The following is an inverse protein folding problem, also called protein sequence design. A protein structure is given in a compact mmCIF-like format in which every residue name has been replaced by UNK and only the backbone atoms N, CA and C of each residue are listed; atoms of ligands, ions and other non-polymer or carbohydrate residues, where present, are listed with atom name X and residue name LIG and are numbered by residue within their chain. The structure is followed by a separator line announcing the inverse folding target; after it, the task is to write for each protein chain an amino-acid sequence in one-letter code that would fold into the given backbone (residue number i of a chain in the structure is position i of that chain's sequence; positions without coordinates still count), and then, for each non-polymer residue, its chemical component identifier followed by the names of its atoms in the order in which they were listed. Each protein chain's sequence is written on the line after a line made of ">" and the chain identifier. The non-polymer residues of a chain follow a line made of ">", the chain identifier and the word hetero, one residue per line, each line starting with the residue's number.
data_IF_635355843009
#
_entry.id   IF_635355843009
#
_cell.length_a   1.000
_cell.length_b   1.000
_cell.length_c   1.000
_cell.angle_alpha   90.00
_cell.angle_beta   90.00
_cell.angle_gamma   90.00
#
_symmetry.space_group_name_H-M   'P 1'
#
loop_
_entity.id
_entity.type
_entity.pdbx_description
1 polymer ?
#
# COMPACT_ATOMS: atom_id res chain seq x y z
N UNK A 1 -7.15 6.86 -96.41
CA UNK A 1 -7.90 5.88 -96.40
C UNK A 1 -6.21 5.12 -96.58
N UNK A 2 -6.06 4.40 -95.27
CA UNK A 2 -4.67 4.03 -94.85
C UNK A 2 -5.08 3.24 -93.59
N UNK A 3 -5.69 3.65 -92.74
CA UNK A 3 -5.63 2.41 -91.12
C UNK A 3 -6.88 1.81 -91.30
N UNK A 4 -7.72 0.97 -92.29
CA UNK A 4 -8.50 0.12 -92.13
C UNK A 4 -7.83 -0.85 -92.97
N UNK A 5 -7.17 -0.75 -94.20
CA UNK A 5 -6.40 -1.43 -94.76
C UNK A 5 -5.08 -2.19 -94.19
N UNK A 6 -4.29 -1.73 -92.99
CA UNK A 6 -3.81 -1.56 -92.72
C UNK A 6 -3.47 -2.88 -91.25
N UNK A 7 -4.98 -2.21 -90.61
CA UNK A 7 -5.54 -3.69 -90.03
C UNK A 7 -5.65 -4.33 -90.28
N UNK A 8 -6.53 -4.65 -91.52
CA UNK A 8 -6.79 -5.80 -92.31
C UNK A 8 -5.89 -6.70 -92.48
N UNK A 9 -4.49 -6.17 -93.02
CA UNK A 9 -3.07 -6.96 -93.79
C UNK A 9 -2.99 -7.62 -92.59
N UNK A 10 -2.70 -6.68 -91.31
CA UNK A 10 -2.07 -7.41 -89.74
C UNK A 10 -2.88 -8.10 -89.17
N UNK A 11 -4.20 -8.36 -89.28
CA UNK A 11 -5.51 -9.22 -89.15
C UNK A 11 -4.94 -10.53 -89.99
N UNK A 12 -4.52 -10.21 -91.31
CA UNK A 12 -4.67 -11.24 -92.05
C UNK A 12 -3.26 -12.34 -91.38
N UNK A 13 -1.99 -11.30 -91.28
CA UNK A 13 -0.74 -12.30 -91.14
C UNK A 13 -0.35 -12.69 -89.62
N UNK A 14 -1.82 -12.07 -88.70
CA UNK A 14 -1.79 -12.68 -87.35
C UNK A 14 -2.50 -14.03 -87.68
N UNK A 15 -3.81 -14.05 -88.34
CA UNK A 15 -4.47 -15.27 -88.41
C UNK A 15 -3.87 -16.19 -89.44
N UNK A 16 -2.85 -15.67 -89.92
CA UNK A 16 -1.92 -16.66 -91.19
C UNK A 16 -0.79 -17.12 -90.28
N UNK A 17 -0.43 -16.44 -89.25
CA UNK A 17 0.63 -17.08 -88.65
C UNK A 17 0.61 -17.80 -87.37
N UNK A 18 -0.98 -17.99 -86.80
CA UNK A 18 -2.08 -18.82 -86.15
C UNK A 18 -2.11 -20.16 -86.67
N UNK A 19 -2.64 -20.13 -87.63
CA UNK A 19 -3.24 -21.51 -88.69
C UNK A 19 -1.49 -22.17 -88.73
N UNK A 20 -0.69 -21.23 -89.08
CA UNK A 20 1.10 -22.18 -89.32
C UNK A 20 1.34 -22.96 -88.21
N UNK A 21 0.99 -21.99 -86.96
CA UNK A 21 1.47 -22.57 -85.62
C UNK A 21 0.76 -24.26 -85.09
N UNK A 22 -0.15 -23.52 -85.75
CA UNK A 22 -1.64 -24.97 -85.55
C UNK A 22 -1.05 -26.19 -86.70
N UNK A 23 -1.03 -25.77 -87.55
CA UNK A 23 -0.59 -26.44 -88.57
C UNK A 23 0.63 -27.45 -88.30
N UNK A 24 1.74 -26.67 -88.06
CA UNK A 24 3.26 -27.12 -87.30
C UNK A 24 2.83 -27.95 -86.42
N UNK A 25 2.42 -27.42 -85.22
CA UNK A 25 1.93 -27.94 -83.98
C UNK A 25 1.30 -29.88 -84.06
N UNK A 26 0.38 -29.60 -85.18
CA UNK A 26 -0.30 -30.80 -85.28
C UNK A 26 0.68 -31.79 -86.79
N UNK A 27 1.55 -31.27 -86.95
CA UNK A 27 2.10 -32.02 -88.47
C UNK A 27 3.07 -32.61 -86.85
N UNK A 28 4.01 -32.06 -85.91
CA UNK A 28 4.59 -32.24 -85.16
C UNK A 28 4.12 -33.47 -84.53
N UNK A 29 2.85 -33.41 -83.87
CA UNK A 29 1.92 -34.05 -83.05
C UNK A 29 1.57 -35.54 -83.89
N UNK A 30 1.60 -35.11 -85.39
CA UNK A 30 1.56 -36.41 -86.23
C UNK A 30 2.59 -36.93 -86.44
N UNK A 31 3.54 -36.30 -86.85
CA UNK A 31 4.40 -37.39 -87.02
C UNK A 31 5.61 -37.97 -85.52
N UNK A 32 4.96 -37.26 -84.13
CA UNK A 32 5.68 -38.43 -83.50
C UNK A 32 4.28 -39.21 -82.90
N UNK A 33 3.10 -39.44 -83.26
CA UNK A 33 2.46 -40.55 -83.48
C UNK A 33 2.88 -41.63 -84.68
N UNK A 34 3.31 -41.11 -85.35
CA UNK A 34 3.66 -41.80 -86.81
C UNK A 34 4.96 -42.43 -86.47
N UNK A 35 6.02 -41.84 -85.97
CA UNK A 35 7.31 -42.69 -85.00
C UNK A 35 6.56 -43.16 -84.26
N UNK A 36 6.18 -43.48 -83.32
CA UNK A 36 5.32 -43.82 -81.87
C UNK A 36 4.86 -45.39 -83.19
N UNK A 37 4.15 -45.49 -83.54
CA UNK A 37 3.25 -46.34 -84.58
C UNK A 37 4.34 -46.85 -85.10
N UNK A 38 4.99 -46.79 -85.87
CA UNK A 38 6.38 -47.07 -86.39
C UNK A 38 7.30 -48.17 -85.63
N UNK A 39 7.76 -47.61 -84.63
CA UNK A 39 8.72 -48.06 -83.28
C UNK A 39 7.63 -49.00 -82.95
N UNK A 40 6.62 -49.42 -82.62
CA UNK A 40 5.70 -50.62 -82.22
C UNK A 40 5.66 -51.58 -83.28
N UNK A 41 5.49 -51.14 -84.38
CA UNK A 41 5.45 -51.85 -85.57
C UNK A 41 6.48 -53.01 -85.83
N UNK A 42 7.94 -52.18 -85.37
CA UNK A 42 9.55 -52.85 -85.75
C UNK A 42 9.53 -53.45 -84.09
N UNK A 43 9.10 -53.41 -82.83
CA UNK A 43 9.21 -54.32 -81.76
C UNK A 43 8.90 -55.61 -82.00
N UNK A 44 9.19 -56.64 -81.33
CA UNK A 44 8.19 -57.88 -81.71
C UNK A 44 7.77 -58.14 -80.41
N UNK A 45 6.41 -58.06 -80.26
CA UNK A 45 5.32 -58.61 -79.11
C UNK A 45 6.23 -58.61 -78.11
N UNK A 46 7.29 -59.90 -77.56
CA UNK A 46 8.14 -59.46 -76.45
C UNK A 46 9.11 -58.89 -75.90
N UNK A 47 9.42 -57.59 -77.43
CA UNK A 47 10.26 -57.06 -76.76
C UNK A 47 9.12 -55.48 -76.23
N UNK A 48 8.00 -55.48 -76.29
CA UNK A 48 7.40 -54.41 -76.41
C UNK A 48 6.15 -55.18 -75.23
N UNK A 49 6.23 -56.34 -74.31
CA UNK A 49 5.99 -56.69 -73.58
C UNK A 49 6.89 -56.41 -72.29
N UNK A 50 8.46 -56.71 -72.35
CA UNK A 50 8.80 -56.33 -71.57
C UNK A 50 9.30 -55.03 -71.30
N UNK A 51 9.45 -54.24 -72.54
CA UNK A 51 8.97 -52.70 -72.22
C UNK A 51 7.80 -52.30 -71.01
N UNK A 52 6.75 -52.79 -71.64
CA UNK A 52 5.47 -52.29 -70.28
C UNK A 52 5.87 -52.85 -69.11
N UNK A 53 6.17 -54.18 -68.95
CA UNK A 53 6.27 -54.09 -67.74
C UNK A 53 7.35 -53.82 -66.69
N UNK A 54 8.52 -53.07 -67.48
CA UNK A 54 9.71 -52.25 -66.93
C UNK A 54 8.90 -51.11 -66.74
N UNK A 55 8.46 -50.12 -67.19
CA UNK A 55 7.38 -49.18 -66.51
C UNK A 55 6.25 -49.11 -65.86
N UNK A 56 5.88 -50.65 -65.92
CA UNK A 56 5.13 -50.68 -64.94
C UNK A 56 5.48 -51.28 -63.05
N UNK A 57 6.97 -51.51 -63.63
CA UNK A 57 8.04 -51.67 -62.66
C UNK A 57 8.29 -50.37 -61.73
N UNK A 58 8.78 -49.71 -62.60
CA UNK A 58 9.59 -48.02 -62.59
C UNK A 58 8.58 -47.44 -62.15
N UNK A 59 7.52 -47.31 -62.80
CA UNK A 59 5.86 -46.66 -61.99
C UNK A 59 5.50 -47.11 -60.35
N UNK A 60 5.63 -48.17 -60.36
CA UNK A 60 5.11 -49.00 -58.86
C UNK A 60 6.24 -48.80 -57.64
N UNK A 61 7.45 -48.44 -58.26
CA UNK A 61 8.96 -48.48 -57.29
C UNK A 61 8.77 -46.58 -57.08
N UNK A 62 8.05 -45.94 -57.96
CA UNK A 62 8.26 -44.27 -57.89
C UNK A 62 6.98 -43.67 -57.24
N UNK A 63 6.01 -44.65 -56.60
CA UNK A 63 4.81 -44.66 -56.02
C UNK A 63 4.84 -45.40 -54.81
N UNK A 64 5.70 -45.94 -54.25
CA UNK A 64 5.63 -47.04 -53.12
C UNK A 64 6.86 -45.80 -52.41
N UNK A 65 7.71 -45.79 -52.98
CA UNK A 65 8.79 -44.01 -52.44
C UNK A 65 8.09 -42.87 -52.24
N UNK A 66 6.71 -42.55 -53.09
CA UNK A 66 5.91 -41.54 -52.68
C UNK A 66 5.23 -41.63 -51.30
N UNK A 67 4.16 -42.99 -51.25
CA UNK A 67 3.91 -43.45 -49.89
C UNK A 67 4.83 -43.45 -48.82
N UNK A 68 5.80 -43.83 -48.96
CA UNK A 68 7.02 -43.86 -47.69
C UNK A 68 7.23 -42.60 -47.32
N UNK A 69 7.65 -41.89 -48.52
CA UNK A 69 8.05 -40.15 -48.01
C UNK A 69 6.40 -39.59 -47.17
N UNK A 70 5.55 -39.76 -48.01
CA UNK A 70 3.91 -39.48 -47.66
C UNK A 70 4.23 -39.69 -45.61
N UNK A 71 4.11 -41.38 -45.96
CA UNK A 71 4.04 -41.76 -44.80
C UNK A 71 5.11 -40.83 -43.48
N UNK A 72 6.50 -40.81 -43.85
CA UNK A 72 7.44 -40.41 -42.78
C UNK A 72 6.83 -38.68 -42.61
N UNK A 73 6.33 -38.16 -43.52
CA UNK A 73 5.69 -36.83 -43.23
C UNK A 73 4.67 -36.68 -42.22
N UNK A 74 4.34 -37.56 -42.29
CA UNK A 74 2.55 -38.03 -41.31
C UNK A 74 3.13 -38.25 -39.76
N UNK A 75 4.08 -39.33 -39.47
CA UNK A 75 4.70 -39.48 -38.17
C UNK A 75 5.57 -38.32 -37.89
N UNK A 76 6.26 -37.47 -39.02
CA UNK A 76 6.94 -36.28 -38.39
C UNK A 76 5.53 -35.08 -37.50
N UNK A 77 4.74 -34.78 -38.77
CA UNK A 77 3.43 -34.08 -38.14
C UNK A 77 2.88 -34.40 -37.17
N UNK A 78 2.87 -35.90 -36.86
CA UNK A 78 2.58 -36.22 -35.42
C UNK A 78 2.95 -36.02 -34.26
N UNK A 79 4.60 -36.27 -34.46
CA UNK A 79 5.16 -35.83 -33.22
C UNK A 79 5.25 -34.59 -33.02
N UNK A 80 5.05 -33.66 -33.59
CA UNK A 80 5.13 -32.57 -33.82
C UNK A 80 3.99 -31.48 -33.32
N UNK A 81 2.76 -32.38 -33.58
CA UNK A 81 1.46 -32.03 -33.05
C UNK A 81 1.16 -32.60 -31.50
N UNK A 82 2.19 -33.96 -31.38
CA UNK A 82 2.16 -34.16 -29.75
C UNK A 82 3.34 -33.69 -28.77
N UNK A 83 3.93 -32.80 -29.61
CA UNK A 83 4.81 -31.61 -28.77
C UNK A 83 4.42 -30.58 -28.44
N UNK A 84 3.57 -29.86 -29.80
CA UNK A 84 2.68 -28.59 -29.32
C UNK A 84 1.39 -28.94 -28.35
N UNK A 85 0.80 -29.95 -27.89
CA UNK A 85 0.21 -29.95 -26.87
C UNK A 85 0.28 -30.47 -25.95
N UNK A 86 2.05 -31.12 -25.19
CA UNK A 86 2.70 -30.87 -23.99
C UNK A 86 2.72 -29.60 -23.72
N UNK A 87 3.35 -28.47 -24.43
CA UNK A 87 4.10 -27.09 -24.53
C UNK A 87 2.28 -26.01 -24.14
N UNK A 88 1.37 -26.64 -24.59
CA UNK A 88 0.19 -25.74 -24.26
C UNK A 88 -0.65 -26.17 -23.04
N UNK A 89 -0.73 -27.29 -22.59
CA UNK A 89 -0.64 -27.64 -21.15
C UNK A 89 0.27 -27.43 -20.07
N UNK A 90 1.88 -27.63 -20.54
CA UNK A 90 2.42 -26.78 -19.68
C UNK A 90 2.14 -25.27 -19.47
N UNK A 91 1.77 -24.65 -20.33
CA UNK A 91 1.28 -23.27 -20.61
C UNK A 91 0.13 -22.66 -19.14
N UNK A 92 -1.27 -23.26 -19.97
CA UNK A 92 -2.04 -23.76 -19.29
C UNK A 92 -2.46 -23.56 -17.79
N UNK A 93 -1.27 -24.93 -17.46
CA UNK A 93 -0.66 -24.83 -15.82
C UNK A 93 -0.30 -24.05 -15.31
N UNK A 94 0.56 -22.77 -16.47
CA UNK A 94 1.18 -21.43 -15.90
C UNK A 94 -0.27 -20.57 -15.48
N UNK A 95 -0.74 -20.59 -16.70
CA UNK A 95 -1.87 -19.21 -16.41
C UNK A 95 -2.64 -19.81 -15.51
N UNK A 96 -3.25 -21.17 -15.11
CA UNK A 96 -3.86 -21.30 -14.08
C UNK A 96 -3.16 -20.62 -12.69
N UNK A 97 -1.99 -20.93 -12.28
CA UNK A 97 -1.08 -20.96 -10.91
C UNK A 97 -1.24 -18.84 -11.56
N UNK A 98 -1.25 -18.44 -11.85
CA UNK A 98 -0.84 -16.81 -12.41
C UNK A 98 -2.33 -16.81 -11.98
N UNK A 99 -3.75 -17.03 -12.18
CA UNK A 99 -4.64 -16.65 -11.92
C UNK A 99 -5.10 -16.97 -10.11
N UNK A 100 -4.67 -18.14 -10.02
CA UNK A 100 -4.42 -17.85 -8.14
C UNK A 100 -3.64 -17.26 -7.54
N UNK A 101 -2.67 -16.97 -8.80
CA UNK A 101 -1.78 -15.77 -7.64
C UNK A 101 -2.35 -14.51 -7.59
N UNK A 102 -3.36 -13.88 -8.84
CA UNK A 102 -3.91 -12.93 -8.63
C UNK A 102 -5.05 -12.43 -7.37
N UNK A 103 -5.70 -14.02 -7.82
CA UNK A 103 -7.18 -13.70 -6.33
C UNK A 103 -6.41 -13.62 -5.01
N UNK A 104 -5.20 -14.65 -4.85
CA UNK A 104 -4.30 -13.91 -3.28
C UNK A 104 -3.81 -12.66 -3.45
N UNK A 105 -3.91 -12.07 -4.37
CA UNK A 105 -3.16 -10.44 -4.45
C UNK A 105 -4.65 -9.81 -4.05
N UNK A 106 -5.84 -9.98 -4.71
CA UNK A 106 -6.83 -9.14 -4.19
C UNK A 106 -7.31 -9.26 -2.65
N UNK A 107 -6.69 -10.74 -2.17
CA UNK A 107 -7.27 -11.03 -0.90
C UNK A 107 -6.19 -10.51 0.13
N UNK A 108 -5.06 -10.10 -0.19
CA UNK A 108 -4.17 -9.33 0.46
C UNK A 108 -4.28 -7.51 0.28
N UNK A 109 -4.81 -7.13 -0.66
CA UNK A 109 -5.11 -6.05 -0.49
C UNK A 109 -6.74 -5.90 0.23
N UNK A 110 -7.65 -6.11 -0.01
CA UNK A 110 -8.46 -5.88 1.27
C UNK A 110 -8.13 -6.41 2.59
N UNK A 111 -7.09 -7.36 3.14
CA UNK A 111 -6.42 -7.48 4.63
C UNK A 111 -5.95 -6.08 4.88
N UNK A 112 -5.46 -5.86 3.72
CA UNK A 112 -4.63 -4.52 4.14
C UNK A 112 -5.73 -3.24 4.11
N UNK A 113 -6.53 -3.04 3.39
CA UNK A 113 -7.59 -2.13 3.24
C UNK A 113 -7.88 -1.97 5.11
N UNK A 114 -8.74 -3.58 5.20
CA UNK A 114 -9.17 -3.81 6.70
C UNK A 114 -8.10 -3.19 8.03
N UNK A 115 -6.92 -3.69 7.75
CA UNK A 115 -5.70 -3.47 8.64
C UNK A 115 -5.73 -1.63 8.82
N UNK A 116 -5.56 -1.03 8.00
CA UNK A 116 -5.53 0.49 7.28
C UNK A 116 -6.48 0.83 8.35
N UNK A 117 -7.49 0.35 8.31
CA UNK A 117 -8.84 0.86 9.02
C UNK A 117 -8.91 1.03 10.27
N UNK A 118 -8.53 -0.70 10.76
CA UNK A 118 -8.50 -0.47 12.25
C UNK A 118 -7.23 0.17 12.65
N UNK A 119 -6.00 0.56 12.23
CA UNK A 119 -5.13 1.42 12.64
C UNK A 119 -5.25 2.51 13.01
N UNK A 120 -6.17 3.58 11.99
CA UNK A 120 -6.97 4.94 12.27
C UNK A 120 -7.67 4.96 13.25
N UNK A 121 -8.36 4.12 13.63
CA UNK A 121 -9.80 3.78 15.01
C UNK A 121 -8.39 3.40 15.86
N UNK A 122 -7.68 2.93 16.35
CA UNK A 122 -6.67 2.89 17.42
C UNK A 122 -5.90 3.84 17.51
N UNK A 123 -5.76 4.82 16.59
CA UNK A 123 -4.85 6.12 16.54
C UNK A 123 -6.25 6.99 16.88
N UNK A 124 -7.33 6.81 16.56
CA UNK A 124 -8.34 8.12 17.35
C UNK A 124 -8.80 7.81 18.45
N UNK A 125 -8.62 6.49 18.84
CA UNK A 125 -8.91 6.10 20.58
C UNK A 125 -7.89 6.54 21.16
N UNK A 126 -6.17 5.88 20.82
CA UNK A 126 -5.77 6.35 21.34
C UNK A 126 -5.09 8.44 21.85
N UNK A 127 -5.72 8.89 20.75
CA UNK A 127 -5.64 10.55 20.57
C UNK A 127 -6.79 10.99 21.72
N UNK A 128 -7.65 10.25 21.71
CA UNK A 128 -9.11 10.54 23.01
C UNK A 128 -8.57 10.50 24.15
N UNK A 129 -7.84 9.29 24.50
CA UNK A 129 -7.21 8.43 25.99
C UNK A 129 -6.54 9.59 26.18
N UNK A 130 -5.50 9.94 24.98
CA UNK A 130 -4.29 10.95 25.76
C UNK A 130 -4.57 12.02 25.99
N UNK A 131 -6.00 12.80 25.58
CA UNK A 131 -6.97 13.95 26.07
C UNK A 131 -7.49 13.55 27.17
N UNK A 132 -8.03 12.35 27.35
CA UNK A 132 -8.54 12.80 28.56
C UNK A 132 -7.70 12.12 30.14
N UNK A 133 -6.54 11.97 29.57
CA UNK A 133 -5.11 11.73 30.81
C UNK A 133 -4.73 13.15 30.87
N UNK A 134 -4.46 14.03 30.07
CA UNK A 134 -4.60 15.46 30.48
C UNK A 134 -5.73 16.05 31.36
N UNK A 135 -6.42 15.92 30.37
CA UNK A 135 -7.87 16.53 31.86
C UNK A 135 -7.73 16.11 33.33
N UNK A 136 -7.49 14.84 33.02
CA UNK A 136 -7.19 14.35 34.29
C UNK A 136 -6.17 14.50 35.59
N UNK A 137 -5.30 15.03 34.80
CA UNK A 137 -3.77 15.34 35.24
C UNK A 137 -3.86 16.83 35.80
N UNK A 138 -4.55 17.03 34.56
CA UNK A 138 -4.83 19.31 34.90
C UNK A 138 -6.20 19.05 36.31
N UNK A 139 -7.33 18.74 36.67
CA UNK A 139 -7.96 18.30 37.24
C UNK A 139 -7.15 17.92 38.81
N UNK A 140 -6.04 16.78 38.95
CA UNK A 140 -5.40 16.47 39.79
C UNK A 140 -4.34 17.69 40.01
N UNK A 141 -3.93 18.25 39.30
CA UNK A 141 -3.33 19.47 39.60
C UNK A 141 -3.87 20.37 40.72
N UNK A 142 -5.41 20.87 39.92
CA UNK A 142 -6.12 22.01 40.35
C UNK A 142 -6.40 21.42 41.87
N UNK A 143 -6.67 19.96 41.69
CA UNK A 143 -7.07 19.48 43.67
C UNK A 143 -5.87 19.89 44.41
N UNK A 144 -4.43 19.80 43.93
CA UNK A 144 -3.03 19.28 44.49
C UNK A 144 -2.88 20.81 45.12
N UNK A 145 -3.41 21.82 44.11
CA UNK A 145 -3.14 23.45 44.49
C UNK A 145 -3.94 24.08 45.45
N UNK A 146 -5.45 23.26 45.57
CA UNK A 146 -6.64 23.96 46.40
C UNK A 146 -6.32 22.74 47.33
N UNK A 147 -5.49 21.88 47.78
CA UNK A 147 -5.13 21.01 49.31
C UNK A 147 -4.14 22.09 49.74
N UNK A 148 -3.15 22.45 49.05
CA UNK A 148 -1.97 23.14 49.40
C UNK A 148 -2.28 24.66 50.07
N UNK A 149 -3.39 25.16 49.41
CA UNK A 149 -3.96 26.47 49.65
C UNK A 149 -5.15 26.10 51.00
N UNK A 150 -5.22 24.79 51.67
CA UNK A 150 -6.23 24.86 52.48
C UNK A 150 -5.29 24.44 53.86
N UNK A 151 -3.88 23.82 53.71
CA UNK A 151 -2.93 23.51 54.53
C UNK A 151 -2.39 25.07 54.92
N UNK A 152 -1.92 25.84 53.97
CA UNK A 152 -1.51 27.01 54.24
C UNK A 152 -2.59 28.01 55.43
N UNK A 153 -3.73 28.34 54.72
CA UNK A 153 -4.79 28.85 55.43
C UNK A 153 -4.66 28.05 56.99
N UNK A 154 -4.93 27.12 57.20
CA UNK A 154 -5.11 25.84 58.41
C UNK A 154 -3.75 26.63 59.31
N UNK A 155 -2.54 26.37 58.65
CA UNK A 155 -1.04 26.70 59.18
C UNK A 155 -1.47 28.17 59.76
N UNK A 156 -1.74 29.24 58.73
CA UNK A 156 -1.99 30.58 59.34
C UNK A 156 -3.22 30.72 60.85
N UNK A 157 -4.10 30.90 60.25
CA UNK A 157 -5.11 30.34 61.41
C UNK A 157 -5.01 29.53 63.00
N UNK A 158 -4.01 28.78 62.98
CA UNK A 158 -3.08 28.28 64.03
C UNK A 158 -2.42 29.14 64.72
N UNK A 159 -1.68 29.84 63.58
CA UNK A 159 -0.70 30.72 64.20
C UNK A 159 -1.51 31.90 64.69
N UNK A 160 -2.33 32.11 64.23
CA UNK A 160 -3.68 33.26 64.73
C UNK A 160 -3.64 32.75 66.45
N UNK A 161 -4.34 31.86 66.12
CA UNK A 161 -5.17 31.33 67.71
C UNK A 161 -3.84 31.12 68.34
N UNK A 162 -2.31 30.74 67.94
CA UNK A 162 -1.25 30.70 69.34
C UNK A 162 -1.37 31.96 69.59
N UNK A 163 -1.08 33.12 69.06
CA UNK A 163 -0.59 34.69 69.01
C UNK A 163 -2.14 34.88 70.14
N UNK A 164 -3.47 34.85 69.79
CA UNK A 164 -4.15 35.16 70.72
C UNK A 164 -4.60 34.88 71.97
N UNK A 165 -3.83 33.17 72.34
CA UNK A 165 -3.97 32.86 73.32
C UNK A 165 -2.76 33.05 74.72
N UNK A 166 -0.92 33.63 73.60
CA UNK A 166 -0.56 34.41 74.08
C UNK A 166 -0.88 35.82 74.56
N UNK A 167 -1.41 36.29 73.86
CA UNK A 167 -2.31 37.64 74.16
C UNK A 167 -2.73 37.52 75.41
N UNK A 168 -4.21 36.81 75.59
CA UNK A 168 -4.87 35.79 76.57
C UNK A 168 -3.99 35.71 78.09
N UNK A 169 -2.75 35.11 77.94
CA UNK A 169 -1.50 34.58 78.96
C UNK A 169 -1.35 36.09 79.11
N UNK A 170 -0.82 36.94 78.72
CA UNK A 170 -0.29 38.51 79.07
C UNK A 170 -1.34 39.33 79.68
N UNK A 171 -2.71 39.16 79.17
CA UNK A 171 -3.64 39.82 80.11
C UNK A 171 -4.09 39.09 81.44
N UNK A 172 -3.85 37.78 81.23
CA UNK A 172 -4.45 37.00 82.72
C UNK A 172 -3.23 37.44 83.74
N UNK A 173 -2.14 37.46 83.23
CA UNK A 173 -0.98 38.02 84.67
C UNK A 173 -1.62 39.31 85.18
N UNK A 174 -2.26 39.98 84.13
CA UNK A 174 -2.56 41.56 84.42
C UNK A 174 -1.93 42.33 83.40
N UNK A 175 -1.36 41.42 82.40
CA UNK A 175 -0.72 42.98 81.75
C UNK A 175 -1.55 43.37 80.64
N UNK A 176 -1.77 44.46 80.32
CA UNK A 176 -2.88 45.04 79.48
C UNK A 176 -2.40 45.96 78.47
N UNK A 177 -1.67 45.42 77.36
CA UNK A 177 -1.40 46.50 76.32
C UNK A 177 -2.43 47.43 75.90
N UNK A 178 -2.65 49.00 75.94
CA UNK A 178 -3.41 49.65 75.13
C UNK A 178 -3.04 50.30 74.28
N UNK A 179 -3.52 49.96 72.49
CA UNK A 179 -3.23 51.06 71.85
C UNK A 179 -4.92 51.63 71.86
N UNK A 180 -4.54 52.94 72.00
CA UNK A 180 -5.55 53.72 71.67
C UNK A 180 -5.62 54.15 70.70
N UNK A 181 -6.50 54.69 70.13
CA UNK A 181 -6.27 55.96 68.96
C UNK A 181 -5.90 57.00 68.95
N UNK A 182 -4.85 57.33 70.11
CA UNK A 182 -4.25 58.29 70.16
C UNK A 182 -3.09 57.85 70.20
N UNK A 183 -1.79 58.43 69.77
CA UNK A 183 0.04 58.38 69.27
C UNK A 183 0.71 57.95 70.28
N UNK A 184 -0.14 57.70 71.42
CA UNK A 184 1.23 56.94 72.80
C UNK A 184 0.43 55.86 73.12
N UNK A 185 1.27 54.61 73.11
CA UNK A 185 1.47 53.20 73.17
C UNK A 185 1.43 53.60 74.89
N UNK A 186 0.51 52.51 75.77
CA UNK A 186 0.68 52.42 76.89
C UNK A 186 0.33 51.16 77.75
N UNK A 187 1.64 50.84 78.36
CA UNK A 187 1.26 49.74 79.69
C UNK A 187 0.30 49.98 80.41
N UNK A 188 -0.56 49.07 81.33
CA UNK A 188 -1.01 48.86 82.34
C UNK A 188 -1.02 47.59 83.02
N UNK A 189 -0.57 47.32 84.14
CA UNK A 189 -0.21 46.09 85.18
C UNK A 189 -1.07 46.28 86.41
N UNK A 190 -1.87 45.22 86.39
CA UNK A 190 -2.61 45.23 87.37
C UNK A 190 -2.50 43.68 87.75
N UNK A 191 -2.27 43.63 89.48
CA UNK A 191 -2.33 42.99 89.77
C UNK A 191 -3.58 41.55 90.17
N UNK A 192 -3.44 40.74 90.10
CA UNK A 192 -4.11 39.64 90.00
C UNK A 192 -4.90 39.47 91.14
N UNK A 193 -4.55 40.27 92.41
CA UNK A 193 -4.98 39.78 93.86
C UNK A 193 -5.48 41.02 94.27
N UNK A 194 -4.72 42.51 93.69
CA UNK A 194 -4.82 43.89 94.05
C UNK A 194 -5.75 44.79 93.51
N UNK A 195 -6.37 45.63 93.92
CA UNK A 195 -6.85 46.77 93.47
C UNK A 195 -5.82 47.96 92.92
N UNK A 196 -4.71 47.68 93.33
CA UNK A 196 -3.99 48.78 92.47
C UNK A 196 -3.70 48.27 90.79
N UNK A 197 -3.85 49.45 90.19
CA UNK A 197 -3.49 49.33 88.68
C UNK A 197 -2.64 50.15 88.50
N UNK A 198 -1.27 50.04 87.68
CA UNK A 198 -0.15 51.23 87.56
C UNK A 198 -0.12 51.37 85.83
N UNK A 199 0.30 52.35 85.58
CA UNK A 199 -0.29 52.60 83.82
C UNK A 199 1.34 53.38 83.63
N UNK A 200 2.20 52.96 82.22
CA UNK A 200 2.86 53.32 81.72
C UNK A 200 2.52 53.90 80.61
N UNK A 201 3.54 55.34 80.49
CA UNK A 201 3.36 55.54 79.16
C UNK A 201 4.59 55.20 78.15
N UNK A 202 4.60 54.26 77.30
CA UNK A 202 6.19 53.68 76.83
C UNK A 202 7.29 54.90 75.96
N UNK A 203 6.32 55.51 75.53
CA UNK A 203 6.96 56.85 74.37
C UNK A 203 8.43 57.36 75.63
N UNK A 204 9.53 57.24 75.22
CA UNK A 204 10.41 57.81 75.82
C UNK A 204 11.45 57.26 76.99
N UNK A 205 11.13 55.62 76.93
CA UNK A 205 11.72 54.98 78.28
C UNK A 205 12.26 53.59 77.40
N UNK A 206 13.55 52.97 77.36
CA UNK A 206 13.69 51.83 77.45
C UNK A 206 13.07 50.61 77.27
N UNK A 207 13.23 49.43 76.33
CA UNK A 207 12.42 48.16 76.56
C UNK A 207 13.10 47.59 77.64
N UNK A 208 14.39 48.01 77.97
CA UNK A 208 14.98 47.43 79.32
C UNK A 208 14.02 47.52 80.18
N UNK A 209 14.06 49.42 80.80
CA UNK A 209 13.05 49.72 81.80
C UNK A 209 11.67 49.55 81.87
N UNK A 210 11.01 49.29 80.23
CA UNK A 210 9.69 49.34 80.51
C UNK A 210 9.20 47.86 80.98
N UNK A 211 10.20 46.72 80.53
CA UNK A 211 10.33 45.29 81.06
C UNK A 211 10.46 45.27 82.83
N UNK A 212 11.56 45.44 83.05
CA UNK A 212 11.75 45.67 84.74
C UNK A 212 10.98 46.40 85.51
N UNK A 213 9.86 47.43 84.53
CA UNK A 213 8.60 48.32 85.56
C UNK A 213 7.90 47.10 85.04
N UNK A 214 7.42 46.02 84.67
CA UNK A 214 6.27 44.88 84.41
C UNK A 214 6.33 44.42 85.57
N UNK A 215 7.74 43.99 85.33
CA UNK A 215 8.34 42.93 86.13
C UNK A 215 8.43 42.84 87.56
N UNK A 216 8.53 44.59 88.07
CA UNK A 216 8.17 44.53 89.18
C UNK A 216 6.81 44.68 90.22
N UNK A 217 5.81 44.53 89.03
CA UNK A 217 4.76 45.11 89.11
C UNK A 217 3.47 43.87 88.91
N UNK A 218 4.24 42.87 88.22
CA UNK A 218 3.47 41.69 88.60
C UNK A 218 3.42 41.15 89.82
#
# INVERSE_FOLDING_TARGET
>A
MTSIDAKYDLLRHTMASELNEISTSSTVRNMNLTESINLLKSKNHKELKSEIETKIVTFLANFEKLIQREQSTLEYLKSELEHFEKDLEKDIAQVTKADHLSGEIENLDKVQFELVSEINKQETETTKQANLLDLKLAKLQALKDQVSGFEDQELENSRLHSQEMKLRLFQSMGVIVSEPELKTEKVLVQKPRGLETHVLETSGYSNFFISNFIWDRL
#
